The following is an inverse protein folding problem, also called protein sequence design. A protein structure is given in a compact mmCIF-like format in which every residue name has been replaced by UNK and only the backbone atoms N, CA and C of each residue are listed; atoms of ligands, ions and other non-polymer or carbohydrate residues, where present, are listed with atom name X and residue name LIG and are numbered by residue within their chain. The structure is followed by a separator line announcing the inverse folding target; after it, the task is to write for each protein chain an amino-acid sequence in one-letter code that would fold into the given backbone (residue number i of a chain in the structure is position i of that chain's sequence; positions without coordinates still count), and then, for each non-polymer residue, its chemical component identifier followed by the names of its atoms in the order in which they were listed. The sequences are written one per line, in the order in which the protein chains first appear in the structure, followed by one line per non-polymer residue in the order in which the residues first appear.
data_IF_718519383213
#
_entry.id   IF_718519383213
#
_cell.length_a   1.000
_cell.length_b   1.000
_cell.length_c   1.000
_cell.angle_alpha   90.00
_cell.angle_beta   90.00
_cell.angle_gamma   90.00
#
_symmetry.space_group_name_H-M   'P 1'
#
loop_
_entity.id
_entity.type
_entity.pdbx_description
1 polymer ?
#
# COMPACT_ATOMS: atom_id res chain seq x y z
N UNK A 1 37.19 0.16 0.91
CA UNK A 1 36.27 -0.03 1.20
C UNK A 1 36.06 -1.52 1.15
N UNK A 2 35.42 -2.12 2.34
CA UNK A 2 35.10 -3.21 2.51
C UNK A 2 33.97 -3.98 1.89
N UNK A 3 34.38 -5.06 1.08
CA UNK A 3 33.23 -5.39 0.13
C UNK A 3 32.14 -5.75 0.67
N UNK A 4 32.27 -5.99 1.83
CA UNK A 4 31.06 -7.18 2.42
C UNK A 4 29.87 -5.96 3.23
N UNK A 5 30.82 -4.96 3.41
CA UNK A 5 30.13 -3.87 4.42
C UNK A 5 29.18 -3.21 3.63
N UNK A 6 29.55 -2.96 2.36
CA UNK A 6 28.37 -2.62 1.26
C UNK A 6 27.85 -3.34 0.95
N UNK A 7 27.82 -4.63 0.89
CA UNK A 7 26.87 -5.69 0.62
C UNK A 7 25.87 -5.72 1.15
N UNK A 8 26.22 -5.40 2.53
CA UNK A 8 25.35 -5.83 3.83
C UNK A 8 24.26 -4.41 3.61
N UNK A 9 24.93 -3.05 3.62
CA UNK A 9 24.08 -2.11 3.77
C UNK A 9 23.35 -1.90 2.44
N UNK A 10 23.68 -2.41 1.57
CA UNK A 10 22.67 -2.36 0.22
C UNK A 10 21.18 -3.06 0.65
N UNK A 11 21.50 -4.27 1.04
CA UNK A 11 21.00 -5.60 1.28
C UNK A 11 19.43 -5.02 2.68
N UNK A 12 20.12 -4.24 3.41
CA UNK A 12 19.12 -3.57 4.80
C UNK A 12 18.34 -2.63 4.21
N UNK A 13 18.96 -1.39 3.09
CA UNK A 13 18.10 -0.45 2.40
C UNK A 13 16.97 -1.10 1.49
N UNK A 14 17.38 -2.18 0.85
CA UNK A 14 16.17 -2.99 -0.32
C UNK A 14 15.32 -3.89 0.41
N UNK A 15 15.39 -4.31 1.61
CA UNK A 15 14.43 -4.75 3.22
C UNK A 15 13.55 -3.59 3.28
N UNK A 16 13.99 -2.41 3.58
CA UNK A 16 13.27 -1.32 4.33
C UNK A 16 12.59 -1.14 3.24
N UNK A 17 13.07 -0.81 1.68
CA UNK A 17 12.31 -0.29 0.89
C UNK A 17 11.02 -1.37 0.40
N UNK A 18 11.74 -2.39 0.80
CA UNK A 18 10.19 -2.82 0.45
C UNK A 18 9.35 -3.13 1.47
N UNK A 19 9.64 -3.49 2.90
CA UNK A 19 8.67 -2.89 3.79
C UNK A 19 7.93 -1.51 3.95
N UNK A 20 8.60 -0.49 3.49
CA UNK A 20 8.02 0.89 3.47
C UNK A 20 6.99 0.70 1.88
N UNK A 21 6.95 -0.15 0.86
CA UNK A 21 6.15 -0.13 -0.32
C UNK A 21 5.36 -1.31 0.34
N UNK A 22 5.35 -1.94 0.98
CA UNK A 22 4.08 -2.94 2.20
C UNK A 22 3.56 -1.80 2.80
N UNK A 23 3.56 -0.92 3.13
CA UNK A 23 3.38 -0.18 4.38
C UNK A 23 2.29 0.88 3.39
N UNK A 24 3.29 1.17 2.43
CA UNK A 24 1.73 1.81 1.31
C UNK A 24 1.00 1.72 0.59
N UNK A 25 0.85 0.24 0.22
CA UNK A 25 -0.56 -0.25 -0.20
C UNK A 25 -1.22 -0.78 1.07
N UNK A 26 -1.00 -0.80 2.24
CA UNK A 26 -1.99 -1.06 2.98
C UNK A 26 -2.61 0.65 3.50
N UNK A 27 -2.07 1.42 3.33
CA UNK A 27 -2.16 2.78 3.56
C UNK A 27 -3.18 3.20 2.30
N UNK A 28 -2.75 2.90 1.02
CA UNK A 28 -3.95 3.54 -0.02
C UNK A 28 -5.11 2.07 0.23
N UNK A 29 -4.97 0.75 0.65
CA UNK A 29 -6.25 0.10 0.86
C UNK A 29 -7.06 0.27 1.98
N UNK A 30 -6.44 1.18 3.23
CA UNK A 30 -7.49 1.82 4.09
C UNK A 30 -8.03 2.68 3.61
N UNK A 31 -7.10 3.80 3.11
CA UNK A 31 -7.89 4.81 2.34
C UNK A 31 -9.21 5.03 1.23
N UNK A 32 -8.68 3.81 0.62
CA UNK A 32 -10.03 3.33 -0.37
C UNK A 32 -11.22 2.73 0.24
N UNK A 33 -11.24 2.27 1.53
CA UNK A 33 -12.49 1.37 2.29
C UNK A 33 -13.00 2.93 2.91
N UNK A 34 -12.06 4.02 3.22
CA UNK A 34 -12.62 5.20 3.95
C UNK A 34 -13.47 5.86 3.00
N UNK A 35 -13.45 5.99 1.54
CA UNK A 35 -13.88 6.85 0.74
C UNK A 35 -15.18 5.76 0.29
N UNK A 36 -15.21 4.05 0.44
CA UNK A 36 -16.00 3.48 0.40
C UNK A 36 -17.49 3.61 1.48
N UNK A 37 -16.78 3.83 2.54
CA UNK A 37 -17.69 3.88 3.63
C UNK A 37 -18.08 4.77 4.23
N UNK A 38 -17.67 6.25 3.28
CA UNK A 38 -18.08 7.83 3.44
C UNK A 38 -18.90 7.72 2.48
N UNK A 39 -19.08 7.28 0.93
CA UNK A 39 -20.06 7.11 -0.18
C UNK A 39 -21.35 6.49 0.05
N UNK A 40 -20.74 5.21 1.05
CA UNK A 40 -22.07 4.38 1.41
C UNK A 40 -23.23 5.56 3.17
N UNK A 41 -22.21 6.22 3.49
CA UNK A 41 -23.11 6.83 4.62
C UNK A 41 -24.20 8.22 3.45
N UNK A 42 -23.17 8.59 2.95
CA UNK A 42 -24.00 9.87 2.07
C UNK A 42 -25.34 9.59 1.50
N UNK A 43 -25.08 8.34 0.76
CA UNK A 43 -26.28 7.45 -0.48
C UNK A 43 -27.51 7.47 1.00
N UNK A 44 -26.99 6.40 1.92
CA UNK A 44 -28.08 6.77 2.65
C UNK A 44 -28.77 7.58 3.92
N UNK A 45 -28.14 8.46 3.93
CA UNK A 45 -28.82 9.35 4.51
C UNK A 45 -29.79 10.23 3.79
N UNK A 46 -31.02 10.54 4.72
CA UNK A 46 -31.72 11.70 4.11
C UNK A 46 -30.82 12.73 4.53
N UNK A 47 -30.19 14.12 3.35
CA UNK A 47 -30.12 15.51 3.29
C UNK A 47 -30.58 16.59 3.75
N UNK A 48 -30.71 16.33 5.30
CA UNK A 48 -30.67 18.11 5.98
C UNK A 48 -29.54 18.65 6.94
N UNK A 49 -28.40 17.60 6.69
CA UNK A 49 -27.51 17.74 7.50
C UNK A 49 -25.92 18.26 6.51
N UNK A 50 -25.50 19.43 7.75
CA UNK A 50 -23.99 19.86 6.62
C UNK A 50 -23.12 18.43 6.61
N UNK A 51 -22.53 18.56 5.52
CA UNK A 51 -21.51 17.11 5.38
C UNK A 51 -20.01 17.82 5.50
N UNK A 52 -19.62 16.90 6.05
CA UNK A 52 -18.09 16.91 6.61
C UNK A 52 -16.98 15.60 6.15
N UNK A 53 -16.33 16.02 5.66
CA UNK A 53 -14.94 15.52 5.03
C UNK A 53 -13.87 15.27 5.97
N UNK A 54 -13.32 13.93 6.71
CA UNK A 54 -12.09 14.25 6.78
C UNK A 54 -11.09 14.38 6.39
N UNK A 55 -10.05 14.84 5.92
CA UNK A 55 -9.17 15.22 5.46
C UNK A 55 -7.93 14.42 5.92
N UNK A 56 -6.48 14.36 5.49
CA UNK A 56 -5.28 13.86 5.88
C UNK A 56 -5.42 14.70 7.49
N UNK A 57 -4.89 13.12 8.58
CA UNK A 57 -4.58 13.86 9.58
C UNK A 57 -6.13 13.61 10.10
N UNK A 58 -5.97 14.55 10.80
CA UNK A 58 -7.22 14.95 12.18
C UNK A 58 -8.61 16.13 11.84
N UNK A 59 -8.10 16.19 10.70
CA UNK A 59 -8.93 17.89 10.29
C UNK A 59 -10.59 17.61 9.14
N UNK A 60 -11.48 17.77 9.74
CA UNK A 60 -12.31 17.92 8.92
C UNK A 60 -12.51 19.67 8.56
N UNK A 61 -12.99 19.52 6.92
CA UNK A 61 -13.54 20.19 6.29
C UNK A 61 -14.89 20.29 6.16
N UNK A 62 -15.34 21.18 5.86
CA UNK A 62 -16.98 21.55 5.42
C UNK A 62 -17.05 21.19 3.66
N UNK A 63 -17.85 20.61 3.11
CA UNK A 63 -18.31 20.51 1.85
C UNK A 63 -18.97 21.47 1.53
N UNK A 64 -18.53 21.83 0.95
CA UNK A 64 -19.34 23.06 -0.09
C UNK A 64 -20.74 22.31 -1.24
N UNK A 65 -20.04 21.19 -1.50
CA UNK A 65 -20.87 20.52 -3.03
C UNK A 65 -21.89 19.97 -1.93
N UNK A 66 -22.91 20.20 -3.32
CA UNK A 66 -23.87 19.17 -3.25
C UNK A 66 -23.68 17.49 -2.79
N UNK A 67 -24.78 16.99 -1.92
CA UNK A 67 -24.37 15.27 -1.76
C UNK A 67 -23.79 14.64 -2.75
N UNK A 68 -24.68 14.97 -4.26
CA UNK A 68 -24.29 14.30 -5.51
C UNK A 68 -23.06 14.45 -5.76
N UNK A 69 -22.44 15.78 -5.90
CA UNK A 69 -21.37 16.49 -6.51
C UNK A 69 -19.70 15.84 -5.48
N UNK A 70 -20.46 15.41 -4.40
CA UNK A 70 -19.27 15.19 -3.47
C UNK A 70 -19.54 13.05 -3.75
N UNK A 71 -20.28 12.60 -4.19
CA UNK A 71 -20.56 11.55 -4.28
C UNK A 71 -19.47 11.12 -5.50
N UNK A 72 -20.01 12.26 -6.46
CA UNK A 72 -18.52 12.37 -8.09
C UNK A 72 -17.35 12.40 -7.64
N UNK A 73 -17.22 13.35 -6.75
CA UNK A 73 -15.78 13.57 -6.17
C UNK A 73 -15.26 11.94 -5.54
N UNK A 74 -16.02 11.19 -4.53
CA UNK A 74 -15.58 10.46 -4.01
C UNK A 74 -15.04 8.80 -4.73
N UNK A 75 -16.13 9.01 -6.21
CA UNK A 75 -15.97 8.05 -6.74
C UNK A 75 -14.84 8.16 -8.23
N UNK A 76 -14.68 9.33 -8.21
CA UNK A 76 -13.23 9.66 -8.41
C UNK A 76 -12.36 9.47 -8.13
N UNK A 77 -12.16 9.64 -6.42
CA UNK A 77 -11.09 9.08 -5.84
C UNK A 77 -10.45 7.76 -5.58
N UNK A 78 -12.14 6.89 -5.76
CA UNK A 78 -11.87 5.21 -5.43
C UNK A 78 -11.61 5.13 -7.00
N UNK A 79 -11.56 5.75 -8.19
CA UNK A 79 -11.22 4.88 -9.38
C UNK A 79 -9.45 5.76 -9.40
N UNK A 80 -9.21 6.91 -9.36
CA UNK A 80 -7.51 7.17 -9.40
C UNK A 80 -6.70 5.94 -8.23
N UNK A 81 -7.29 6.01 -6.73
CA UNK A 81 -6.72 5.17 -5.91
C UNK A 81 -6.82 3.56 -6.28
N UNK A 82 -7.70 3.12 -7.10
CA UNK A 82 -7.09 1.83 -8.16
C UNK A 82 -6.60 1.78 -8.93
N UNK A 83 -6.04 2.80 -9.34
CA UNK A 83 -4.78 2.68 -10.66
C UNK A 83 -3.46 3.05 -9.44
N UNK A 84 -3.53 3.45 -8.49
CA UNK A 84 -2.68 3.96 -7.99
C UNK A 84 -2.09 2.35 -6.92
N UNK A 85 -2.85 1.45 -6.59
CA UNK A 85 -2.75 0.39 -5.74
C UNK A 85 -1.98 -0.46 -6.93
N UNK A 86 -2.20 -0.25 -8.32
CA UNK A 86 -1.96 -1.12 -9.40
C UNK A 86 -0.31 -0.90 -9.38
N UNK A 87 -0.39 0.44 -9.26
CA UNK A 87 1.44 0.80 -9.63
C UNK A 87 2.14 0.35 -8.63
N UNK A 88 1.68 0.84 -7.15
CA UNK A 88 1.93 0.37 -5.97
C UNK A 88 2.75 -0.95 -5.73
N UNK A 89 1.47 -1.95 -6.14
CA UNK A 89 1.59 -3.46 -6.39
C UNK A 89 3.24 -4.15 -7.60
N UNK A 90 3.09 -3.28 -9.13
CA UNK A 90 4.16 -3.29 -9.43
C UNK A 90 5.66 -3.23 -8.95
N UNK A 91 5.47 -1.66 -8.35
CA UNK A 91 6.45 -1.31 -7.69
C UNK A 91 6.78 -2.30 -6.52
N UNK A 92 5.82 -2.58 -5.65
CA UNK A 92 6.74 -3.56 -4.84
C UNK A 92 7.14 -4.89 -5.31
N UNK A 93 6.31 -5.65 -6.45
CA UNK A 93 6.94 -6.43 -7.00
C UNK A 93 8.61 -6.20 -7.50
N UNK A 94 9.14 -5.52 -8.09
CA UNK A 94 10.27 -4.66 -8.30
C UNK A 94 10.73 -4.74 -7.61
N UNK A 95 10.44 -3.98 -6.26
CA UNK A 95 11.77 -3.99 -5.25
C UNK A 95 12.24 -5.74 -4.40
N UNK A 96 10.94 -6.32 -4.19
CA UNK A 96 11.24 -7.69 -3.91
C UNK A 96 11.80 -8.53 -4.97
N UNK A 97 11.99 -8.14 -5.88
CA UNK A 97 12.73 -8.95 -7.20
C UNK A 97 14.14 -8.59 -7.14
N UNK A 98 14.20 -7.31 -6.71
CA UNK A 98 15.70 -6.79 -6.08
C UNK A 98 16.22 -7.64 -5.12
N UNK A 99 15.34 -7.42 -4.16
CA UNK A 99 15.82 -7.97 -3.08
C UNK A 99 15.86 -9.47 -2.80
N UNK A 100 15.62 -9.89 -3.48
CA UNK A 100 16.33 -11.46 -3.53
C UNK A 100 17.50 -11.77 -4.64
N UNK A 101 17.20 -10.84 -5.67
CA UNK A 101 18.65 -10.61 -6.30
C UNK A 101 20.33 -10.70 -5.15
N UNK A 102 19.87 -9.47 -4.50
CA UNK A 102 20.55 -9.22 -3.57
C UNK A 102 21.00 -10.58 -2.36
N UNK A 103 20.20 -11.17 -2.06
CA UNK A 103 19.99 -11.90 -0.93
C UNK A 103 20.60 -13.51 -1.96
N UNK A 104 20.93 -13.58 -3.07
CA UNK A 104 21.03 -14.81 -3.64
C UNK A 104 20.10 -15.94 -3.68
N UNK A 105 20.17 -16.76 -4.89
CA UNK A 105 19.08 -17.68 -5.13
C UNK A 105 18.92 -18.71 -4.01
N UNK A 106 20.07 -19.39 -3.63
CA UNK A 106 20.55 -20.17 -2.68
C UNK A 106 19.68 -19.83 -1.45
N UNK A 107 20.13 -18.74 -0.88
CA UNK A 107 19.90 -17.72 0.81
C UNK A 107 18.14 -17.77 0.72
N UNK A 108 17.78 -17.04 -0.73
CA UNK A 108 16.57 -16.93 -0.88
C UNK A 108 15.56 -18.05 -1.00
N UNK A 109 16.17 -19.43 -1.58
CA UNK A 109 15.60 -20.61 -1.76
C UNK A 109 15.66 -21.44 0.08
N UNK A 110 17.04 -21.12 0.97
CA UNK A 110 16.84 -21.87 1.89
C UNK A 110 15.89 -20.92 2.86
N UNK A 111 16.10 -19.44 2.81
CA UNK A 111 14.89 -18.70 3.51
C UNK A 111 13.16 -19.09 3.01
N UNK A 112 13.07 -19.38 2.24
CA UNK A 112 11.41 -19.97 1.68
C UNK A 112 11.98 -21.25 2.32
N UNK A 113 12.48 -22.26 2.52
CA UNK A 113 12.57 -23.84 2.91
C UNK A 113 12.80 -23.92 4.69
N UNK A 114 13.08 -22.44 4.93
CA UNK A 114 13.27 -22.51 6.46
C UNK A 114 11.86 -23.13 7.38
N UNK A 115 11.56 -23.63 7.76
CA UNK A 115 10.31 -24.22 8.16
C UNK A 115 9.54 -25.24 7.95
N UNK A 116 10.19 -25.40 6.87
CA UNK A 116 9.68 -26.70 5.89
C UNK A 116 11.04 -28.05 6.13
N UNK A 117 10.94 -28.56 7.15
CA UNK A 117 12.10 -29.75 7.17
C UNK A 117 12.08 -30.58 5.86
N UNK A 118 12.35 -30.14 4.86
CA UNK A 118 12.83 -30.72 3.32
C UNK A 118 14.10 -31.23 3.56
N UNK A 119 14.46 -32.35 3.33
CA UNK A 119 15.78 -32.95 3.01
C UNK A 119 16.35 -32.45 1.61
N UNK A 120 17.85 -31.85 1.58
CA UNK A 120 18.05 -31.77 0.33
C UNK A 120 17.96 -32.80 -0.71
N UNK A 121 17.27 -32.86 -1.66
CA UNK A 121 17.58 -34.36 -2.55
C UNK A 121 18.71 -34.36 -3.36
N UNK A 122 19.63 -35.23 -3.00
CA UNK A 122 21.01 -35.48 -3.38
C UNK A 122 21.25 -35.39 -5.32
#
# INVERSE_FOLDING_TARGET
MDINATHSTQLENAAEEVAEAKQYLTDLDRRQNQYREGSRVIKNKQYSEDLWLLCSGRVFVKSCLEPKHTLDFLSWRLDAGAKEIERARDDLKRKIAYLAELEGSEATLAQMLKGFELKPVN
#
